data_IF_393778568124
#
_entry.id   IF_393778568124
#
_cell.length_a   1.000
_cell.length_b   1.000
_cell.length_c   1.000
_cell.angle_alpha   90.00
_cell.angle_beta   90.00
_cell.angle_gamma   90.00
#
_symmetry.space_group_name_H-M   'P 1'
#
loop_
_entity.id
_entity.type
_entity.pdbx_description
1 polymer ?
#
# COMPACT_ATOMS: atom_id res chain seq x y z
N UNK A 1 -32.60 -16.78 2.45
CA UNK A 1 -31.71 -16.05 3.41
C UNK A 1 -30.20 -16.72 3.02
N UNK A 2 -30.08 -17.92 3.50
CA UNK A 2 -28.90 -18.58 4.02
C UNK A 2 -27.81 -18.47 2.47
N UNK A 3 -28.65 -18.52 1.17
CA UNK A 3 -27.73 -18.16 -0.01
C UNK A 3 -27.13 -16.99 -0.37
N UNK A 4 -28.07 -15.73 0.22
CA UNK A 4 -27.06 -14.71 -0.08
C UNK A 4 -26.32 -14.51 1.04
N UNK A 5 -26.19 -15.33 2.46
CA UNK A 5 -25.13 -15.19 3.28
C UNK A 5 -23.83 -15.84 2.90
N UNK A 6 -23.94 -16.77 2.67
CA UNK A 6 -22.96 -17.77 1.22
C UNK A 6 -22.10 -16.85 0.28
N UNK A 7 -23.06 -16.57 -0.52
CA UNK A 7 -22.46 -15.24 -1.83
C UNK A 7 -21.70 -14.51 -0.90
N UNK A 8 -22.21 -13.68 -0.18
CA UNK A 8 -21.70 -12.35 0.68
C UNK A 8 -20.41 -12.56 1.21
N UNK A 9 -19.86 -13.74 1.83
CA UNK A 9 -18.81 -14.46 2.09
C UNK A 9 -18.10 -15.22 1.25
N UNK A 10 -18.23 -15.40 0.13
CA UNK A 10 -17.25 -15.85 -1.07
C UNK A 10 -16.02 -14.65 -0.97
N UNK A 11 -14.73 -15.41 -1.32
CA UNK A 11 -13.68 -14.41 -1.67
C UNK A 11 -13.88 -13.87 -2.92
N UNK A 12 -13.95 -14.40 -3.73
CA UNK A 12 -13.59 -13.96 -5.32
C UNK A 12 -15.35 -12.90 -5.03
N UNK A 13 -16.41 -12.81 -4.93
CA UNK A 13 -17.33 -12.37 -4.57
C UNK A 13 -17.23 -11.02 -4.03
N UNK A 14 -16.05 -10.79 -2.77
CA UNK A 14 -16.07 -10.20 -2.18
C UNK A 14 -14.60 -8.81 -2.79
N UNK A 15 -13.59 -9.73 -3.07
CA UNK A 15 -12.69 -9.50 -3.89
C UNK A 15 -13.09 -8.53 -5.38
N UNK A 16 -14.08 -9.41 -6.11
CA UNK A 16 -14.45 -8.49 -7.38
C UNK A 16 -15.54 -7.92 -7.15
N UNK A 17 -16.65 -8.11 -6.54
CA UNK A 17 -17.58 -7.41 -6.79
C UNK A 17 -17.74 -6.19 -5.79
N UNK A 18 -17.82 -6.60 -4.36
CA UNK A 18 -18.30 -5.76 -3.20
C UNK A 18 -16.94 -4.92 -2.88
N UNK A 19 -15.57 -5.30 -2.86
CA UNK A 19 -14.47 -4.10 -2.75
C UNK A 19 -14.47 -3.21 -3.44
N UNK A 20 -14.69 -3.37 -4.90
CA UNK A 20 -14.81 -2.10 -6.14
C UNK A 20 -15.93 -1.23 -5.81
N UNK A 21 -17.29 -2.22 -5.13
CA UNK A 21 -18.50 -1.17 -5.05
C UNK A 21 -18.14 -0.35 -4.04
N UNK A 22 -17.68 -0.95 -2.95
CA UNK A 22 -17.40 -0.05 -1.71
C UNK A 22 -16.38 1.16 -2.29
N UNK A 23 -15.19 0.64 -3.17
CA UNK A 23 -14.34 1.84 -3.71
C UNK A 23 -14.94 2.92 -4.52
N UNK A 24 -15.77 2.63 -4.91
CA UNK A 24 -16.42 3.21 -6.50
C UNK A 24 -17.44 4.20 -5.32
N UNK A 25 -18.67 3.80 -4.47
CA UNK A 25 -19.09 4.67 -3.98
C UNK A 25 -18.62 5.61 -3.15
N UNK A 26 -17.03 5.36 -2.37
CA UNK A 26 -16.65 6.02 -1.19
C UNK A 26 -15.98 7.59 -2.90
N UNK A 27 -15.20 6.85 -3.98
CA UNK A 27 -14.93 8.04 -4.84
C UNK A 27 -15.52 8.54 -5.40
N UNK A 28 -16.82 8.39 -5.60
CA UNK A 28 -18.29 9.24 -5.86
C UNK A 28 -18.52 10.45 -4.85
N UNK A 29 -18.38 9.45 -3.34
CA UNK A 29 -18.92 10.62 -2.25
C UNK A 29 -17.66 11.60 -2.17
N UNK A 30 -16.91 11.24 -2.41
CA UNK A 30 -15.20 12.14 -2.13
C UNK A 30 -15.71 12.92 -3.30
N UNK A 31 -15.65 12.78 -4.41
CA UNK A 31 -15.56 13.64 -5.47
C UNK A 31 -16.51 14.33 -5.39
N UNK A 32 -18.05 13.86 -5.22
CA UNK A 32 -19.74 14.38 -5.15
C UNK A 32 -20.11 14.99 -3.86
N UNK A 33 -19.75 15.64 -2.60
CA UNK A 33 -20.22 16.27 -1.65
C UNK A 33 -19.88 17.61 -1.89
N UNK A 34 -19.46 18.40 -2.84
CA UNK A 34 -19.59 19.86 -3.36
C UNK A 34 -20.51 20.05 -4.04
N UNK A 35 -21.25 21.20 -4.04
CA UNK A 35 -22.15 21.99 -5.36
C UNK A 35 -21.00 22.74 -5.85
N UNK A 36 -21.13 22.84 -7.36
CA UNK A 36 -20.43 23.19 -8.34
C UNK A 36 -19.53 24.40 -8.25
N UNK A 37 -18.29 24.57 -7.72
CA UNK A 37 -17.39 26.19 -7.90
C UNK A 37 -18.27 26.89 -9.09
N UNK A 38 -18.36 28.17 -8.40
CA UNK A 38 -19.09 28.84 -9.13
C UNK A 38 -17.97 30.10 -10.15
N UNK A 39 -16.94 29.08 -9.50
CA UNK A 39 -15.76 29.83 -10.54
C UNK A 39 -14.48 29.22 -11.63
N UNK A 40 -14.62 29.70 -12.93
CA UNK A 40 -13.78 28.93 -13.64
C UNK A 40 -11.80 29.57 -13.37
N UNK A 41 -11.59 29.47 -12.21
CA UNK A 41 -10.41 30.00 -11.80
C UNK A 41 -9.99 28.66 -11.67
N UNK A 42 -9.03 28.83 -12.34
CA UNK A 42 -7.89 27.43 -12.10
C UNK A 42 -7.73 27.28 -10.73
N UNK A 43 -7.54 25.58 -10.74
CA UNK A 43 -7.36 25.29 -8.96
C UNK A 43 -5.67 24.71 -8.76
N UNK A 44 -5.06 26.42 -8.94
CA UNK A 44 -3.56 26.17 -8.49
C UNK A 44 -3.68 25.82 -6.96
N UNK A 45 -3.01 24.68 -6.39
CA UNK A 45 -3.00 24.15 -4.81
C UNK A 45 -1.90 25.24 -4.64
N UNK A 46 -2.13 26.25 -4.08
CA UNK A 46 -1.28 27.67 -3.43
C UNK A 46 -1.05 26.67 -2.26
N UNK A 47 0.25 26.45 -1.92
CA UNK A 47 0.97 26.21 -1.24
C UNK A 47 0.87 26.65 0.04
N UNK A 48 -0.12 26.13 0.94
CA UNK A 48 -0.27 27.28 1.83
C UNK A 48 0.96 26.38 3.28
N UNK A 49 1.91 27.17 3.17
CA UNK A 49 2.72 26.98 3.90
C UNK A 49 2.65 27.19 5.79
N UNK A 50 2.49 25.97 5.34
CA UNK A 50 2.02 25.48 7.43
C UNK A 50 3.26 25.36 7.75
N UNK A 51 4.11 26.66 8.08
CA UNK A 51 5.30 26.47 8.63
C UNK A 51 5.17 25.84 10.29
N UNK A 52 5.05 24.16 10.23
CA UNK A 52 5.22 23.50 11.27
C UNK A 52 6.65 23.73 12.19
N UNK A 53 6.78 24.78 13.07
CA UNK A 53 7.95 24.66 13.68
C UNK A 53 7.91 23.53 14.59
N UNK A 54 8.49 22.07 13.97
CA UNK A 54 8.40 21.01 14.93
C UNK A 54 9.46 21.19 16.12
N UNK A 55 9.35 21.93 17.70
CA UNK A 55 10.37 22.00 18.22
C UNK A 55 10.40 19.87 18.56
N UNK A 56 11.41 19.50 17.91
CA UNK A 56 12.21 17.80 18.08
C UNK A 56 13.13 18.41 19.61
N UNK A 57 12.28 17.44 20.49
CA UNK A 57 12.99 17.50 21.44
C UNK A 57 13.99 16.31 21.75
N UNK A 58 14.99 16.01 21.15
CA UNK A 58 15.76 15.17 21.45
C UNK A 58 16.27 14.66 22.41
N UNK A 59 15.25 14.12 23.42
CA UNK A 59 15.59 13.49 24.47
C UNK A 59 16.84 12.75 24.16
N UNK A 60 17.87 12.88 24.75
CA UNK A 60 18.51 11.99 24.78
C UNK A 60 18.86 11.26 25.87
N UNK A 61 18.09 10.33 25.83
CA UNK A 61 18.39 9.02 27.16
C UNK A 61 19.65 8.56 26.47
N UNK A 62 20.87 8.19 27.33
CA UNK A 62 21.79 8.15 27.34
C UNK A 62 22.01 6.34 26.73
N UNK A 63 22.24 6.09 25.50
CA UNK A 63 22.47 4.63 25.36
C UNK A 63 23.53 3.85 25.96
N UNK A 64 23.52 3.44 26.95
CA UNK A 64 24.03 3.03 27.20
C UNK A 64 24.85 1.77 26.69
N UNK A 65 26.03 1.92 25.72
CA UNK A 65 26.08 0.62 25.12
C UNK A 65 26.27 -0.90 26.00
N UNK A 66 25.34 -1.57 25.50
CA UNK A 66 24.86 -2.76 26.31
C UNK A 66 26.56 -3.58 25.85
N UNK A 67 26.67 -4.43 26.39
CA UNK A 67 27.34 -5.12 26.22
C UNK A 67 27.22 -6.38 24.93
N UNK A 68 28.58 -6.78 24.89
CA UNK A 68 28.62 -7.90 24.01
C UNK A 68 27.62 -9.11 23.81
N UNK A 69 26.96 -9.40 25.31
CA UNK A 69 25.96 -10.61 25.25
C UNK A 69 24.71 -10.16 25.15
N UNK A 70 24.77 -8.71 24.88
CA UNK A 70 23.05 -8.01 24.40
C UNK A 70 23.04 -8.52 23.10
N UNK A 71 24.31 -8.60 22.39
CA UNK A 71 24.08 -8.67 20.57
C UNK A 71 24.02 -9.58 20.22
N UNK A 72 24.17 -11.21 20.66
CA UNK A 72 23.46 -12.70 20.21
C UNK A 72 21.94 -12.56 21.21
N UNK A 73 21.62 -11.96 21.63
CA UNK A 73 20.09 -11.99 21.97
C UNK A 73 19.68 -11.09 20.74
N UNK A 74 20.24 -9.92 20.53
CA UNK A 74 19.12 -9.12 19.81
C UNK A 74 19.42 -10.19 18.36
N UNK A 75 20.47 -10.89 17.40
CA UNK A 75 20.65 -11.46 16.63
C UNK A 75 19.76 -12.55 16.69
N UNK A 76 19.39 -13.75 17.92
CA UNK A 76 18.45 -14.31 17.70
C UNK A 76 16.95 -13.94 17.75
N UNK A 77 16.73 -12.68 18.32
CA UNK A 77 15.12 -12.25 18.52
C UNK A 77 14.79 -11.75 16.88
N UNK A 78 16.32 -11.32 16.07
CA UNK A 78 15.59 -10.75 14.64
C UNK A 78 15.57 -11.89 13.87
N UNK A 79 16.56 -13.46 14.15
CA UNK A 79 16.31 -14.51 13.11
C UNK A 79 15.03 -14.99 13.41
N UNK A 80 14.56 -14.97 14.96
CA UNK A 80 12.87 -15.84 15.36
C UNK A 80 12.06 -15.05 14.49
N UNK A 81 11.73 -13.92 14.20
CA UNK A 81 11.21 -12.93 13.83
C UNK A 81 11.06 -13.15 12.41
N UNK A 82 12.09 -13.06 12.10
CA UNK A 82 12.28 -13.74 10.39
C UNK A 82 11.78 -14.46 9.63
N UNK A 83 11.96 -15.74 10.52
CA UNK A 83 11.34 -17.24 10.88
C UNK A 83 9.87 -17.40 11.25
N UNK A 84 9.47 -16.50 12.07
CA UNK A 84 8.39 -16.47 12.21
C UNK A 84 7.21 -15.70 11.03
N UNK A 85 7.90 -14.60 10.46
CA UNK A 85 6.95 -14.14 9.68
C UNK A 85 7.04 -15.03 8.50
N UNK A 86 8.04 -15.38 7.66
CA UNK A 86 8.48 -16.25 6.86
C UNK A 86 7.35 -17.16 6.87
N UNK A 87 6.90 -18.00 8.05
CA UNK A 87 6.67 -19.21 8.20
C UNK A 87 4.84 -18.69 8.01
N UNK A 88 4.62 -18.04 8.65
CA UNK A 88 3.33 -17.11 8.74
C UNK A 88 2.68 -17.12 7.47
N UNK A 89 3.87 -16.03 6.51
CA UNK A 89 3.26 -15.99 4.75
C UNK A 89 3.16 -16.93 4.24
N UNK A 90 4.12 -17.94 4.31
CA UNK A 90 4.19 -19.34 3.98
C UNK A 90 2.51 -19.99 3.99
N UNK A 91 2.23 -19.76 5.24
CA UNK A 91 0.66 -20.81 5.54
C UNK A 91 -0.17 -19.95 5.01
N UNK A 92 -0.33 -18.46 5.25
CA UNK A 92 -1.32 -17.93 4.70
C UNK A 92 -1.13 -16.81 3.25
N UNK A 93 -0.12 -17.60 2.09
CA UNK A 93 0.00 -16.32 1.22
C UNK A 93 -0.96 -16.34 0.27
N UNK A 94 -1.87 -17.06 0.31
CA UNK A 94 -2.98 -17.29 -0.87
C UNK A 94 -3.93 -15.98 -0.28
N UNK A 95 -4.51 -16.06 1.06
CA UNK A 95 -5.23 -15.22 1.52
C UNK A 95 -4.62 -13.78 1.67
N UNK A 96 -3.16 -13.44 2.06
CA UNK A 96 -2.41 -12.19 2.23
C UNK A 96 -2.45 -12.06 0.52
N UNK A 97 -2.19 -12.78 -0.33
CA UNK A 97 -2.63 -12.12 -2.04
C UNK A 97 -3.75 -11.73 -2.30
N UNK A 98 -4.67 -12.83 -1.93
CA UNK A 98 -6.42 -12.12 -1.86
C UNK A 98 -6.85 -10.97 -1.38
N UNK A 99 -6.39 -10.93 0.04
CA UNK A 99 -6.29 -9.28 0.36
C UNK A 99 -5.85 -7.89 -0.44
N UNK A 100 -4.74 -8.53 -0.75
CA UNK A 100 -4.06 -7.28 -1.37
C UNK A 100 -4.74 -7.00 -2.53
N UNK A 101 -5.48 -8.19 -3.96
CA UNK A 101 -5.89 -8.11 -5.10
C UNK A 101 -7.14 -7.36 -4.62
N UNK A 102 -8.27 -8.12 -3.27
CA UNK A 102 -9.30 -7.32 -3.11
C UNK A 102 -8.73 -5.71 -2.92
N UNK A 103 -8.22 -5.59 -2.51
CA UNK A 103 -7.74 -3.92 -1.91
C UNK A 103 -7.38 -3.00 -3.15
N UNK A 104 -6.79 -3.92 -4.10
CA UNK A 104 -6.16 -2.86 -5.60
C UNK A 104 -7.73 -3.02 -6.05
N UNK A 105 -8.52 -3.77 -6.51
CA UNK A 105 -9.73 -3.47 -7.20
C UNK A 105 -10.66 -2.41 -6.57
N UNK A 106 -10.48 -1.93 -4.90
CA UNK A 106 -11.37 -1.08 -4.58
C UNK A 106 -10.52 0.34 -4.60
N UNK A 107 -8.96 0.13 -4.81
CA UNK A 107 -8.70 1.54 -4.53
C UNK A 107 -8.50 2.06 -6.33
N UNK A 108 -9.05 1.17 -7.53
CA UNK A 108 -8.66 1.33 -8.41
C UNK A 108 -10.32 1.81 -9.20
N UNK A 109 -11.17 1.25 -8.52
CA UNK A 109 -12.87 1.92 -8.48
C UNK A 109 -13.10 3.16 -7.55
N UNK A 110 -12.33 3.20 -6.66
CA UNK A 110 -12.29 4.23 -6.06
C UNK A 110 -11.49 5.23 -6.64
N UNK A 111 -10.37 5.19 -7.41
CA UNK A 111 -9.71 6.20 -8.24
C UNK A 111 -10.57 6.66 -9.39
N UNK A 112 -10.85 5.28 -10.16
CA UNK A 112 -11.59 5.59 -11.50
C UNK A 112 -12.77 5.99 -11.22
N UNK A 113 -13.69 5.99 -10.36
CA UNK A 113 -14.69 6.86 -10.21
C UNK A 113 -14.57 8.22 -9.45
N UNK A 114 -13.52 8.18 -8.57
CA UNK A 114 -13.37 10.31 -8.17
C UNK A 114 -12.95 10.88 -9.42
N UNK A 115 -11.81 9.86 -10.33
CA UNK A 115 -11.49 10.75 -11.29
C UNK A 115 -12.95 10.93 -12.83
N UNK A 116 -13.81 9.76 -13.21
CA UNK A 116 -15.00 10.18 -13.46
C UNK A 116 -15.66 10.86 -13.21
N UNK A 117 -15.91 11.40 -11.80
CA UNK A 117 -17.31 12.39 -11.33
C UNK A 117 -16.48 13.90 -11.47
N UNK A 118 -14.58 13.60 -11.56
CA UNK A 118 -14.08 15.07 -11.24
C UNK A 118 -14.34 15.32 -12.49
N UNK A 119 -13.90 14.34 -13.98
CA UNK A 119 -14.17 15.04 -15.18
C UNK A 119 -15.81 15.88 -15.48
N UNK A 120 -16.90 14.58 -14.77
CA UNK A 120 -17.80 15.57 -15.27
C UNK A 120 -18.36 16.45 -14.58
N UNK A 121 -17.49 17.08 -13.47
CA UNK A 121 -17.66 18.77 -13.02
C UNK A 121 -16.90 19.81 -13.41
N UNK A 122 -16.02 19.52 -14.61
CA UNK A 122 -15.17 20.58 -15.78
C UNK A 122 -14.16 20.64 -14.35
N UNK A 123 -13.41 19.63 -13.32
CA UNK A 123 -12.76 20.01 -12.42
C UNK A 123 -11.16 19.22 -12.78
N UNK A 124 -11.68 19.21 -14.27
CA UNK A 124 -9.86 18.66 -14.98
C UNK A 124 -9.00 19.57 -15.10
N UNK A 125 -8.99 20.87 -14.91
CA UNK A 125 -8.58 22.14 -15.80
C UNK A 125 -7.23 22.31 -15.27
N UNK A 126 -6.36 21.48 -14.61
CA UNK A 126 -4.73 21.91 -14.53
C UNK A 126 -3.96 20.63 -14.22
N UNK A 127 -2.71 20.24 -14.78
CA UNK A 127 -2.11 19.71 -14.68
C UNK A 127 -2.04 18.88 -13.40
N UNK A 128 -2.12 19.47 -12.54
CA UNK A 128 -2.45 19.16 -11.20
C UNK A 128 -3.15 17.98 -11.27
N UNK A 129 -4.67 17.67 -11.64
CA UNK A 129 -5.29 16.39 -12.08
C UNK A 129 -4.53 15.23 -12.71
N UNK A 130 -3.76 15.51 -13.81
CA UNK A 130 -2.84 14.47 -14.20
C UNK A 130 -2.15 13.74 -13.19
N UNK A 131 -1.47 14.31 -12.28
CA UNK A 131 -0.43 14.33 -11.34
C UNK A 131 -1.26 13.11 -10.28
N UNK A 132 -2.20 14.08 -9.57
CA UNK A 132 -3.12 13.23 -8.72
C UNK A 132 -4.22 12.37 -8.65
N UNK A 133 -4.78 12.31 -10.11
CA UNK A 133 -5.68 11.04 -10.51
C UNK A 133 -4.94 10.08 -11.77
N UNK A 134 -4.60 10.77 -12.73
CA UNK A 134 -3.57 10.15 -13.38
C UNK A 134 -2.63 8.84 -13.25
N UNK A 135 -1.51 10.02 -12.72
CA UNK A 135 0.08 9.03 -12.00
C UNK A 135 -0.53 7.68 -11.25
N UNK A 136 -1.37 8.53 -10.13
CA UNK A 136 -2.09 6.82 -9.53
C UNK A 136 -2.75 5.60 -9.87
N UNK A 137 -3.68 6.26 -11.03
CA UNK A 137 -4.55 5.07 -11.70
C UNK A 137 -2.83 3.84 -12.35
N UNK A 138 -1.89 5.01 -13.16
CA UNK A 138 -1.28 3.78 -13.37
C UNK A 138 -0.24 2.94 -12.54
N UNK A 139 -0.07 3.83 -11.42
CA UNK A 139 1.00 3.41 -10.32
C UNK A 139 0.01 1.81 -9.03
N UNK A 140 -1.29 2.09 -9.45
CA UNK A 140 -2.21 0.88 -9.01
C UNK A 140 -2.26 0.18 -9.99
N UNK A 141 -2.33 0.01 -11.57
CA UNK A 141 -1.98 -0.76 -12.45
C UNK A 141 -0.87 -1.28 -12.48
N UNK A 142 0.49 -0.97 -12.14
CA UNK A 142 1.27 -1.73 -12.19
C UNK A 142 1.68 -1.94 -10.77
N UNK A 143 0.72 -2.08 -9.62
CA UNK A 143 0.69 -3.04 -8.35
C UNK A 143 -0.02 -3.98 -8.95
N UNK A 144 -1.28 -4.38 -9.97
CA UNK A 144 -1.39 -5.53 -10.60
C UNK A 144 -0.32 -6.29 -10.55
N UNK A 145 0.37 -5.76 -11.95
CA UNK A 145 1.56 -6.72 -12.29
C UNK A 145 2.72 -6.99 -11.15
N UNK A 146 3.01 -6.10 -10.16
CA UNK A 146 3.21 -7.31 -8.85
C UNK A 146 2.76 -7.84 -8.34
N UNK A 147 1.82 -7.87 -8.01
CA UNK A 147 0.74 -8.80 -7.40
C UNK A 147 1.02 -9.96 -8.23
N UNK A 148 0.89 -9.98 -9.64
CA UNK A 148 1.24 -11.15 -10.27
C UNK A 148 2.23 -12.07 -10.13
N UNK A 149 3.35 -11.09 -10.17
CA UNK A 149 4.93 -11.52 -9.87
C UNK A 149 4.64 -12.17 -8.25
N UNK A 150 4.20 -11.70 -7.01
CA UNK A 150 4.08 -11.85 -6.47
C UNK A 150 3.44 -13.55 -6.30
N UNK A 151 2.29 -14.07 -7.13
CA UNK A 151 1.58 -15.19 -7.38
C UNK A 151 2.61 -15.94 -7.89
N UNK A 152 3.36 -15.70 -9.08
CA UNK A 152 4.32 -16.57 -9.92
C UNK A 152 5.42 -17.08 -8.36
N UNK A 153 5.96 -16.39 -7.99
CA UNK A 153 6.90 -16.93 -6.76
C UNK A 153 6.12 -17.43 -5.64
N UNK A 154 5.04 -17.98 -5.58
CA UNK A 154 4.82 -19.06 -4.28
C UNK A 154 5.91 -19.71 -4.44
N UNK A 155 6.30 -20.28 -3.58
CA UNK A 155 7.09 -21.72 -3.22
C UNK A 155 6.28 -22.94 -3.23
N UNK A 156 5.73 -23.72 -4.20
CA UNK A 156 5.85 -24.87 -3.95
C UNK A 156 5.35 -26.18 -2.63
N UNK A 157 4.76 -25.79 -2.14
CA UNK A 157 4.43 -26.88 -1.08
C UNK A 157 5.23 -26.62 0.41
N UNK A 158 5.28 -25.03 0.49
CA UNK A 158 5.63 -24.08 1.68
C UNK A 158 4.25 -24.32 2.25
N UNK A 159 3.31 -24.04 1.95
CA UNK A 159 1.75 -23.77 2.88
C UNK A 159 1.87 -25.71 3.59
N UNK A 160 1.88 -26.60 2.80
CA UNK A 160 1.93 -27.84 3.77
C UNK A 160 3.17 -28.26 4.66
N UNK A 161 3.85 -27.45 4.13
CA UNK A 161 5.43 -27.52 4.99
C UNK A 161 4.73 -26.89 6.21
N UNK A 162 4.32 -25.82 6.11
CA UNK A 162 4.16 -24.68 7.25
C UNK A 162 3.12 -25.19 8.20
N UNK A 163 2.26 -25.79 7.16
CA UNK A 163 0.81 -26.46 8.40
C UNK A 163 1.52 -27.28 9.04
N UNK A 164 2.26 -27.80 9.11
CA UNK A 164 3.54 -29.81 9.88
C UNK A 164 4.25 -29.44 10.30
N UNK A 165 4.86 -27.92 10.43
CA UNK A 165 5.71 -27.55 10.75
C UNK A 165 5.87 -26.51 11.86
N UNK A 166 6.38 -26.29 13.18
CA UNK A 166 5.95 -25.00 13.89
C UNK A 166 7.59 -24.04 12.92
N UNK A 167 7.72 -22.71 13.66
CA UNK A 167 8.33 -21.58 12.58
C UNK A 167 9.58 -22.21 12.96
N UNK A 168 10.31 -22.10 13.91
CA UNK A 168 11.69 -22.83 13.87
C UNK A 168 11.71 -24.01 12.41
N UNK A 169 10.98 -24.79 12.87
CA UNK A 169 11.58 -26.30 12.11
C UNK A 169 11.11 -26.09 11.18
N UNK A 170 10.26 -25.47 10.71
CA UNK A 170 9.63 -24.68 8.97
C UNK A 170 11.06 -24.38 8.35
N UNK A 171 11.44 -23.35 9.32
CA UNK A 171 12.80 -22.31 8.47
C UNK A 171 14.15 -23.34 8.19
N UNK A 172 14.15 -23.87 9.24
CA UNK A 172 15.40 -24.59 9.48
C UNK A 172 15.35 -26.23 8.81
N UNK A 173 14.72 -26.37 8.98
CA UNK A 173 14.61 -27.67 8.39
C UNK A 173 13.61 -28.32 6.87
N UNK A 174 12.65 -27.65 7.06
CA UNK A 174 11.93 -28.12 5.84
C UNK A 174 12.24 -27.26 5.22
N UNK A 175 12.47 -26.18 4.82
CA UNK A 175 12.61 -25.46 3.74
C UNK A 175 13.96 -25.54 3.07
N UNK A 176 13.97 -25.84 1.76
CA UNK A 176 15.15 -26.08 1.11
C UNK A 176 16.08 -24.43 1.13
N UNK A 177 17.51 -24.64 1.26
CA UNK A 177 18.55 -23.34 1.66
C UNK A 177 17.91 -22.51 0.38
N UNK A 178 17.91 -22.66 -0.94
CA UNK A 178 17.34 -21.70 -2.10
C UNK A 178 16.09 -21.00 -1.77
N UNK A 179 15.24 -21.33 -0.92
CA UNK A 179 13.57 -20.82 -0.78
C UNK A 179 14.03 -19.63 0.78
N UNK A 180 15.08 -20.14 1.70
CA UNK A 180 15.39 -19.59 2.90
C UNK A 180 15.40 -18.28 2.64
N UNK A 181 16.39 -18.20 1.41
CA UNK A 181 16.35 -16.02 0.86
C UNK A 181 15.54 -15.73 0.10
N UNK A 182 14.47 -16.60 -0.50
CA UNK A 182 13.67 -15.81 -1.37
C UNK A 182 12.35 -15.81 -1.00
N UNK A 183 12.00 -16.49 -0.47
CA UNK A 183 10.89 -16.14 0.86
C UNK A 183 10.86 -14.63 1.71
N UNK A 184 12.36 -14.69 2.20
CA UNK A 184 12.15 -12.56 3.14
C UNK A 184 11.82 -12.02 1.51
N UNK A 185 12.52 -12.07 1.33
CA UNK A 185 12.40 -11.04 -0.38
C UNK A 185 11.45 -11.02 -1.04
N UNK A 186 10.74 -12.15 -1.34
CA UNK A 186 9.32 -11.78 -1.77
C UNK A 186 8.09 -11.13 -0.61
N UNK A 187 8.44 -11.35 0.83
CA UNK A 187 7.43 -10.41 1.70
C UNK A 187 7.71 -9.51 1.94
N UNK A 188 9.25 -9.05 1.27
CA UNK A 188 9.58 -7.63 1.32
C UNK A 188 8.71 -7.06 0.05
N UNK A 189 8.91 -7.86 -1.23
CA UNK A 189 8.00 -6.84 -2.18
C UNK A 189 6.71 -6.92 -1.86
N UNK A 190 5.86 -7.86 -1.44
CA UNK A 190 4.60 -7.81 -1.36
C UNK A 190 4.30 -6.79 -0.33
N UNK A 191 5.02 -6.11 0.88
CA UNK A 191 5.07 -5.60 1.64
C UNK A 191 5.23 -3.96 0.66
N UNK A 192 6.34 -3.82 0.16
CA UNK A 192 6.59 -2.20 -0.74
C UNK A 192 5.18 -2.32 -1.95
N UNK A 193 4.98 -3.48 -2.52
CA UNK A 193 3.83 -3.50 -3.42
C UNK A 193 2.20 -2.50 -3.03
N UNK A 194 2.10 -3.12 -1.33
CA UNK A 194 1.24 -2.71 -1.20
C UNK A 194 1.17 -1.46 -0.52
N UNK A 195 2.22 -0.97 -0.19
CA UNK A 195 2.61 0.37 0.52
C UNK A 195 2.89 1.42 -0.59
N UNK A 196 3.21 0.40 -1.99
CA UNK A 196 2.72 1.61 -3.35
C UNK A 196 1.69 2.12 -3.61
N UNK A 197 0.79 0.89 -3.52
CA UNK A 197 -0.76 0.77 -3.91
C UNK A 197 -1.44 2.32 -3.09
N UNK A 198 -1.38 1.93 -1.18
CA UNK A 198 -1.78 2.49 -0.58
C UNK A 198 -1.31 4.00 -1.15
N UNK A 199 0.42 4.37 -0.57
CA UNK A 199 0.46 5.89 -1.42
C UNK A 199 -0.40 6.20 -2.73
N UNK A 200 -0.08 5.45 -3.98
CA UNK A 200 -0.57 5.98 -5.21
C UNK A 200 -2.48 6.53 -4.26
N UNK A 201 -3.36 5.99 -3.64
CA UNK A 201 -4.36 6.07 -3.17
C UNK A 201 -4.55 7.54 -2.64
N UNK A 202 -3.66 7.62 -1.40
CA UNK A 202 -3.16 8.47 -0.43
C UNK A 202 -3.04 10.09 -1.64
N UNK A 203 -2.81 9.49 -2.16
CA UNK A 203 -2.48 11.21 -3.80
C UNK A 203 -3.49 11.19 -3.97
N UNK A 204 -4.58 10.23 -4.51
CA UNK A 204 -5.93 10.88 -4.59
C UNK A 204 -7.04 11.46 -3.69
N UNK A 205 -6.45 10.95 -2.76
CA UNK A 205 -7.54 11.21 -1.40
C UNK A 205 -7.18 12.79 -1.23
N UNK A 206 -5.66 13.06 -1.40
CA UNK A 206 -5.59 14.39 -0.88
C UNK A 206 -5.94 15.05 -1.89
N UNK A 207 -5.77 14.78 -3.01
CA UNK A 207 -6.36 16.08 -4.29
C UNK A 207 -7.87 16.10 -3.61
N UNK A 208 -8.80 15.24 -3.61
CA UNK A 208 -10.36 15.21 -3.42
C UNK A 208 -10.58 16.05 -1.99
N UNK A 209 -9.71 15.83 -0.97
CA UNK A 209 -9.81 16.76 -0.23
C UNK A 209 -9.31 18.33 -0.28
N UNK A 210 -8.85 18.47 -0.93
CA UNK A 210 -7.83 20.30 -1.40
C UNK A 210 -9.20 20.59 -2.01
N UNK A 211 -9.70 19.91 -3.26
CA UNK A 211 -10.83 20.21 -3.85
C UNK A 211 -12.16 20.42 -3.13
N UNK A 212 -12.17 19.80 -2.02
CA UNK A 212 -13.95 19.57 -1.27
C UNK A 212 -13.57 20.67 -0.38
N UNK A 213 -12.02 21.13 0.56
CA UNK A 213 -11.99 22.24 0.96
C UNK A 213 -12.95 23.89 0.79
N UNK A 214 -12.05 23.84 -0.97
CA UNK A 214 -12.21 25.31 -1.94
C UNK A 214 -13.37 25.43 -1.89
N UNK A 215 -14.57 24.11 -2.17
CA UNK A 215 -15.61 24.45 -2.78
C UNK A 215 -16.46 24.64 -1.52
N UNK A 216 -16.18 25.12 -0.13
CA UNK A 216 -17.20 25.00 1.15
C UNK A 216 -18.12 24.15 1.26
N UNK A 217 -17.97 22.94 0.72
CA UNK A 217 -18.29 21.82 0.75
C UNK A 217 -18.81 21.40 2.29
N UNK A 218 -19.98 20.74 2.91
CA UNK A 218 -20.58 20.32 3.84
C UNK A 218 -19.53 19.29 4.55
N UNK A 219 -19.04 19.42 5.82
CA UNK A 219 -17.76 18.35 6.40
C UNK A 219 -16.71 18.92 6.34
N UNK A 220 -16.15 20.83 6.74
CA UNK A 220 -15.00 20.69 6.76
C UNK A 220 -13.80 20.60 7.47
N UNK A 221 -14.42 19.64 8.09
CA UNK A 221 -13.25 19.40 9.45
C UNK A 221 -13.10 17.89 8.78
N UNK A 222 -13.75 17.26 8.15
CA UNK A 222 -12.95 15.91 7.65
C UNK A 222 -12.68 16.25 6.45
N UNK A 223 -12.33 16.70 5.36
CA UNK A 223 -11.63 17.47 4.78
C UNK A 223 -10.42 18.35 4.76
N UNK A 224 -10.22 18.91 5.89
CA UNK A 224 -8.85 19.20 6.63
C UNK A 224 -8.18 18.07 7.17
N UNK A 225 -8.67 17.39 8.41
CA UNK A 225 -8.21 16.50 8.78
C UNK A 225 -7.54 15.08 7.71
N UNK A 226 -8.43 15.19 6.69
CA UNK A 226 -7.98 13.96 5.25
C UNK A 226 -6.68 14.94 4.70
N UNK A 227 -6.89 16.33 3.95
CA UNK A 227 -5.92 16.73 3.37
C UNK A 227 -4.52 16.81 4.78
N UNK A 228 -4.51 16.94 6.04
CA UNK A 228 -3.31 16.86 6.88
C UNK A 228 -2.85 15.58 6.71
N UNK A 229 -3.51 14.69 6.95
CA UNK A 229 -2.97 13.41 6.92
C UNK A 229 -2.24 12.50 5.67
N UNK A 230 -2.72 13.41 4.59
CA UNK A 230 -2.31 12.43 3.67
C UNK A 230 -1.33 13.84 2.89
N UNK A 231 -1.18 14.62 3.87
CA UNK A 231 -0.01 15.80 3.33
C UNK A 231 0.96 15.02 2.68
N UNK A 232 1.96 14.34 3.52
CA UNK A 232 3.21 13.97 3.23
C UNK A 232 3.34 13.11 1.82
N UNK A 233 1.93 12.49 1.22
CA UNK A 233 1.50 11.49 -0.26
C UNK A 233 1.66 12.77 -1.66
N UNK A 234 1.15 14.10 -0.88
CA UNK A 234 1.22 15.03 -2.13
C UNK A 234 2.85 15.59 -2.55
N UNK A 235 3.21 15.91 -1.47
CA UNK A 235 4.79 16.17 -1.58
C UNK A 235 5.95 15.49 -2.22
N UNK A 236 7.15 16.04 -2.70
CA UNK A 236 8.34 15.35 -3.36
C UNK A 236 8.34 14.60 -2.99
N UNK A 237 8.15 14.15 -1.87
CA UNK A 237 8.78 13.21 -1.34
C UNK A 237 7.60 11.87 -0.88
N UNK A 238 6.43 12.43 -1.43
CA UNK A 238 5.28 11.09 -1.20
C UNK A 238 5.88 10.67 -3.05
N UNK A 239 5.95 11.43 -4.08
CA UNK A 239 6.27 10.93 -4.75
C UNK A 239 7.94 10.01 -4.90
N UNK A 240 8.38 10.01 -4.44
CA UNK A 240 9.80 9.41 -3.99
C UNK A 240 9.08 7.97 -3.62
N UNK A 241 8.73 8.28 -2.31
CA UNK A 241 8.04 7.26 -1.71
C UNK A 241 7.48 6.02 -2.48
N UNK A 242 6.46 6.38 -3.20
CA UNK A 242 5.72 5.54 -4.14
C UNK A 242 6.69 4.72 -4.99
N UNK A 243 7.86 5.91 -5.90
CA UNK A 243 8.30 5.43 -7.54
C UNK A 243 9.36 3.87 -6.04
N UNK A 244 9.93 4.48 -4.93
CA UNK A 244 10.68 3.73 -4.58
C UNK A 244 10.32 2.38 -3.58
N UNK A 245 8.79 2.33 -3.57
CA UNK A 245 8.21 1.08 -2.73
C UNK A 245 7.96 0.26 -3.95
N UNK A 246 7.45 1.25 -5.10
CA UNK A 246 7.07 0.25 -6.66
C UNK A 246 7.89 -0.04 -7.09
N UNK A 247 10.01 0.26 -7.37
CA UNK A 247 11.03 -0.14 -7.57
C UNK A 247 11.56 -1.22 -6.92
N UNK A 248 11.62 -1.31 -5.58
CA UNK A 248 11.83 -2.37 -4.59
C UNK A 248 11.22 -3.36 -4.80
N UNK A 249 9.70 -3.22 -4.72
CA UNK A 249 8.67 -4.43 -4.68
C UNK A 249 9.23 -5.15 -6.05
N UNK A 250 9.45 -4.51 -7.21
CA UNK A 250 9.48 -5.18 -8.61
C UNK A 250 10.95 -5.66 -8.39
N UNK A 251 11.96 -5.33 -7.98
CA UNK A 251 13.51 -6.23 -7.26
C UNK A 251 13.16 -7.11 -6.84
N UNK A 252 12.63 -7.33 -5.82
CA UNK A 252 12.23 -8.60 -5.07
C UNK A 252 11.80 -9.67 -5.46
N UNK A 253 9.93 -8.83 -6.10
CA UNK A 253 9.19 -9.41 -6.81
C UNK A 253 9.44 -10.88 -8.16
N UNK A 254 10.51 -9.71 -8.72
CA UNK A 254 11.12 -10.10 -10.36
C UNK A 254 12.28 -11.46 -9.53
N UNK A 255 12.52 -11.64 -8.89
CA UNK A 255 13.81 -12.68 -8.56
C UNK A 255 15.50 -11.82 -8.54
N UNK A 256 15.59 -10.53 -9.46
CA UNK A 256 16.58 -9.95 -10.02
C UNK A 256 17.36 -9.66 -8.71
N UNK A 257 16.92 -9.30 -7.37
CA UNK A 257 17.26 -9.13 -6.10
C UNK A 257 18.05 -10.53 -5.76
N UNK A 258 17.64 -11.77 -5.80
CA UNK A 258 17.62 -13.21 -5.47
C UNK A 258 19.06 -13.78 -6.40
N UNK A 259 18.80 -13.52 -7.93
CA UNK A 259 19.78 -13.41 -8.51
C UNK A 259 21.19 -12.66 -8.76
N UNK A 260 21.39 -11.64 -8.37
CA UNK A 260 22.18 -10.47 -7.76
C UNK A 260 23.32 -11.17 -6.73
N UNK A 261 22.48 -11.40 -5.64
CA UNK A 261 22.92 -12.15 -4.29
C UNK A 261 23.81 -13.80 -4.90
N UNK A 262 23.02 -14.49 -5.27
CA UNK A 262 23.25 -15.98 -5.45
C UNK A 262 24.62 -15.81 -6.56
N UNK A 263 24.76 -15.10 -7.29
CA UNK A 263 26.01 -14.86 -8.19
C UNK A 263 27.09 -13.96 -7.81
N UNK A 264 27.05 -13.63 -6.44
CA UNK A 264 28.11 -12.56 -6.06
C UNK A 264 28.77 -13.35 -4.81
N UNK A 265 28.02 -14.43 -4.31
CA UNK A 265 28.52 -15.53 -3.01
C UNK A 265 29.04 -16.94 -3.86
#
# INVERSE_FOLDING_TARGET
MQALATWFNDPLVQSVVISPLVGAILGVLFAGLNSVPSSNAPATVQETTIIFKQTIVVNQSGQRYSSSDDAWGYLFALVAVVAGITWGYSRYADEILGYWLSGLFSCTAFILSAGVASAVRDQYSSSEWVWYIFAPIIAVGFSFYLLHLAQLGIVPGAREAAQRHGFFDFYFKALKEEHRMWLPLQIMGVFFGVVAAIAATLRSVHYLALMNQRANGGLPTVWHFLARITYFSAHTGGVFLLLFAAGISYLMLSGDAYYFWRNKG
#
